data_IF_804304212592
#
_entry.id   IF_804304212592
#
_cell.length_a   1.000
_cell.length_b   1.000
_cell.length_c   1.000
_cell.angle_alpha   90.00
_cell.angle_beta   90.00
_cell.angle_gamma   90.00
#
_symmetry.space_group_name_H-M   'P 1'
#
loop_
_entity.id
_entity.type
_entity.pdbx_description
1 polymer ?
#
# COMPACT_ATOMS: atom_id res chain seq x y z
N UNK A 1 3.95 4.18 -12.56
CA UNK A 1 5.55 4.17 -11.23
C UNK A 1 4.56 5.45 -10.53
N UNK A 2 4.80 5.15 -8.74
CA UNK A 2 4.16 6.23 -7.81
C UNK A 2 5.23 6.04 -6.88
N UNK A 3 5.99 6.75 -5.96
CA UNK A 3 6.68 7.02 -5.17
C UNK A 3 5.87 8.57 -4.03
N UNK A 4 5.46 8.24 -3.10
CA UNK A 4 5.05 8.86 -1.91
C UNK A 4 5.65 8.50 -1.17
N UNK A 5 6.79 9.38 -0.36
CA UNK A 5 7.63 9.56 0.73
C UNK A 5 6.47 9.51 2.10
N UNK A 6 5.08 10.22 1.86
CA UNK A 6 4.92 10.10 3.18
C UNK A 6 5.43 10.63 4.19
N UNK A 7 6.00 12.01 3.91
CA UNK A 7 6.96 12.84 5.14
C UNK A 7 6.20 14.00 5.62
N UNK A 8 6.75 14.32 6.53
CA UNK A 8 6.91 15.73 6.74
C UNK A 8 6.68 17.26 5.70
N UNK A 9 7.94 16.98 5.32
CA UNK A 9 8.65 17.62 3.81
C UNK A 9 8.08 17.38 2.52
N UNK A 10 7.46 16.64 2.16
CA UNK A 10 7.27 16.51 1.19
C UNK A 10 4.96 16.04 0.73
N UNK A 11 4.86 15.96 2.26
CA UNK A 11 3.58 15.78 2.36
C UNK A 11 2.91 14.24 1.14
N UNK A 12 1.93 14.59 0.51
CA UNK A 12 1.38 13.89 0.38
C UNK A 12 2.09 13.35 -1.60
N UNK A 13 3.45 14.18 -1.52
CA UNK A 13 3.55 14.62 -3.03
C UNK A 13 4.13 13.62 -4.23
N UNK A 14 3.73 12.93 -5.29
CA UNK A 14 4.57 11.94 -5.55
C UNK A 14 6.02 12.34 -5.77
N UNK A 15 7.24 12.10 -5.48
CA UNK A 15 8.28 12.19 -5.92
C UNK A 15 9.31 11.36 -7.22
N UNK A 16 8.29 10.61 -7.92
CA UNK A 16 8.38 9.55 -9.30
C UNK A 16 8.67 11.11 -10.27
N UNK A 17 9.43 10.32 -11.16
CA UNK A 17 9.38 11.04 -12.47
C UNK A 17 7.95 10.85 -13.45
N UNK A 18 6.85 10.24 -12.61
CA UNK A 18 5.42 9.79 -13.24
C UNK A 18 4.62 11.74 -12.75
N UNK A 19 5.20 12.01 -11.78
CA UNK A 19 4.77 13.22 -11.19
C UNK A 19 2.99 12.97 -10.99
N UNK A 20 2.94 11.84 -10.14
CA UNK A 20 1.46 11.93 -10.14
C UNK A 20 0.46 12.54 -9.20
N UNK A 21 -0.49 13.44 -9.34
CA UNK A 21 -1.16 14.39 -8.29
C UNK A 21 -0.83 13.58 -6.90
N UNK A 22 -0.97 14.83 -6.08
CA UNK A 22 -0.58 14.75 -4.60
C UNK A 22 -1.73 14.09 -4.28
N UNK A 23 -1.81 13.19 -2.82
CA UNK A 23 -2.74 13.14 -2.24
C UNK A 23 -3.23 14.05 -0.69
N UNK A 24 -4.42 13.70 -0.96
CA UNK A 24 -5.22 14.97 0.29
C UNK A 24 -5.62 13.85 1.29
N UNK A 25 -4.62 15.06 2.18
CA UNK A 25 -4.55 14.29 3.40
C UNK A 25 -5.72 14.57 4.61
N UNK A 26 -6.22 13.98 4.56
CA UNK A 26 -7.09 14.04 6.38
C UNK A 26 -6.56 13.85 7.52
N UNK A 27 -7.45 13.81 8.71
CA UNK A 27 -7.14 13.44 9.95
C UNK A 27 -6.02 12.51 10.36
N UNK A 28 -4.88 13.20 9.71
CA UNK A 28 -3.37 11.89 9.97
C UNK A 28 -1.99 13.50 10.23
N UNK A 29 -1.16 13.39 10.57
CA UNK A 29 -0.10 13.95 11.38
C UNK A 29 1.26 13.34 10.86
N UNK A 30 2.38 13.99 10.73
CA UNK A 30 3.79 14.00 10.55
C UNK A 30 3.96 13.10 12.26
N UNK A 31 5.01 11.79 12.02
CA UNK A 31 5.41 11.34 13.06
C UNK A 31 6.88 10.63 12.53
N UNK A 32 7.86 10.02 13.80
CA UNK A 32 8.85 9.58 13.27
C UNK A 32 8.83 8.07 12.65
N UNK A 33 9.88 8.40 11.63
CA UNK A 33 9.90 7.41 10.08
C UNK A 33 10.35 5.90 11.02
N UNK A 34 10.62 5.26 9.74
CA UNK A 34 11.31 4.30 10.00
C UNK A 34 13.31 4.39 9.79
N UNK A 35 13.56 5.51 9.52
CA UNK A 35 14.84 6.06 9.06
C UNK A 35 15.17 6.84 10.41
N UNK A 36 14.53 6.71 11.55
CA UNK A 36 14.12 7.45 12.69
C UNK A 36 13.90 8.74 12.44
N UNK A 37 13.47 9.60 10.99
CA UNK A 37 13.50 11.16 11.04
C UNK A 37 12.17 11.32 11.44
N UNK A 38 12.09 12.64 12.05
CA UNK A 38 10.98 13.30 13.66
C UNK A 38 9.98 12.91 12.74
N UNK A 39 9.93 13.48 11.28
CA UNK A 39 8.97 13.33 10.53
C UNK A 39 8.73 12.39 9.35
N UNK A 40 9.37 11.20 9.32
CA UNK A 40 9.37 10.70 8.59
C UNK A 40 8.35 9.41 8.25
N UNK A 41 7.46 9.96 8.74
CA UNK A 41 5.90 8.90 8.30
C UNK A 41 4.42 10.07 8.54
N UNK A 42 3.46 9.15 8.36
CA UNK A 42 2.05 10.32 9.04
C UNK A 42 1.47 8.91 9.75
N UNK A 43 0.97 9.85 11.30
CA UNK A 43 0.55 8.91 12.29
C UNK A 43 -1.21 9.03 11.34
N UNK A 44 -1.71 7.67 11.54
CA UNK A 44 -3.16 7.24 11.44
C UNK A 44 -3.75 7.22 12.43
N UNK A 45 -5.24 7.28 12.95
CA UNK A 45 -5.95 7.44 14.56
C UNK A 45 -7.12 5.84 14.55
N UNK A 46 -6.94 5.55 13.99
CA UNK A 46 -7.75 4.43 13.57
C UNK A 46 -8.96 5.06 13.53
N UNK A 47 -9.54 6.15 12.95
CA UNK A 47 -11.11 6.75 12.79
C UNK A 47 -11.16 7.01 11.48
N UNK A 48 -12.54 7.34 10.87
CA UNK A 48 -13.05 7.57 9.89
C UNK A 48 -12.24 8.54 8.47
N UNK A 49 -12.22 9.59 9.63
CA UNK A 49 -11.47 10.82 8.76
C UNK A 49 -10.15 10.85 8.90
N UNK A 50 -9.05 9.60 9.36
CA UNK A 50 -7.50 9.68 9.52
C UNK A 50 -7.51 8.63 7.92
N UNK A 51 -7.23 9.58 7.13
CA UNK A 51 -6.81 8.90 5.86
C UNK A 51 -5.91 9.51 4.80
N UNK A 52 -5.14 9.41 4.25
CA UNK A 52 -4.72 9.88 2.65
C UNK A 52 -5.69 9.35 1.44
N UNK A 53 -5.77 9.80 0.76
CA UNK A 53 -6.25 9.45 -0.72
C UNK A 53 -5.36 9.99 -1.88
N UNK A 54 -5.18 9.51 -2.54
CA UNK A 54 -5.05 9.90 -3.80
C UNK A 54 -5.62 9.46 -5.23
N UNK A 55 -5.59 11.17 -5.78
CA UNK A 55 -6.03 10.24 -7.12
C UNK A 55 -5.67 9.93 -7.66
N UNK A 56 -6.58 8.88 -9.12
CA UNK A 56 -5.63 8.62 -10.12
C UNK A 56 -6.37 9.30 -11.22
N UNK A 57 -5.90 9.21 -12.07
CA UNK A 57 -5.78 9.88 -13.13
C UNK A 57 -4.94 9.02 -14.75
N UNK A 58 -5.29 7.61 -14.08
CA UNK A 58 -4.86 6.76 -15.08
C UNK A 58 -3.61 6.56 -14.83
N UNK A 59 -2.72 7.23 -14.13
CA UNK A 59 -0.85 7.06 -13.76
C UNK A 59 -0.95 6.16 -12.93
N UNK A 60 -2.09 5.75 -12.34
CA UNK A 60 -1.74 4.59 -10.62
C UNK A 60 -2.74 3.39 -10.98
N UNK A 61 -3.17 3.58 -12.51
CA UNK A 61 -4.08 2.35 -12.90
C UNK A 61 -2.70 1.16 -13.79
N UNK A 62 -2.31 0.25 -12.83
CA UNK A 62 -2.07 -1.01 -12.71
C UNK A 62 -2.77 -2.61 -13.24
N UNK A 63 -3.50 -1.95 -14.47
CA UNK A 63 -4.68 -2.83 -14.95
C UNK A 63 -4.05 -5.06 -14.92
N UNK A 64 -2.61 -4.98 -15.20
CA UNK A 64 -2.37 -6.35 -15.51
C UNK A 64 -1.12 -6.53 -14.71
N UNK A 65 0.05 -6.00 -14.32
CA UNK A 65 0.47 -6.29 -13.13
C UNK A 65 1.13 -5.68 -12.81
N UNK A 66 1.26 -5.75 -11.30
CA UNK A 66 1.27 -4.00 -9.90
C UNK A 66 2.20 -5.08 -8.91
N UNK A 67 3.02 -4.17 -8.16
CA UNK A 67 3.09 -4.09 -6.72
C UNK A 67 3.00 -2.48 -6.08
N UNK A 68 2.68 -3.19 -5.29
CA UNK A 68 1.99 -1.90 -3.86
C UNK A 68 3.33 -2.58 -2.71
N UNK A 69 4.02 -1.83 -1.82
CA UNK A 69 4.97 -1.53 -1.61
C UNK A 69 4.99 -0.40 -0.14
N UNK A 70 4.55 -0.58 1.30
CA UNK A 70 4.87 0.29 2.09
C UNK A 70 5.70 0.05 3.49
N UNK A 71 6.29 0.37 4.28
CA UNK A 71 6.37 0.78 5.70
C UNK A 71 5.42 0.91 6.58
N UNK A 72 5.34 0.44 7.01
CA UNK A 72 4.25 0.43 8.44
C UNK A 72 4.77 0.18 9.95
N UNK A 73 3.77 0.52 10.93
CA UNK A 73 4.21 0.25 12.63
C UNK A 73 2.59 0.42 12.85
N UNK A 74 2.21 -0.74 12.55
CA UNK A 74 0.83 -1.04 13.01
C UNK A 74 0.52 -0.89 14.37
N UNK A 75 -0.55 -0.90 15.07
CA UNK A 75 -0.76 -0.39 16.51
C UNK A 75 -1.80 -1.32 16.81
N UNK A 76 -2.09 -2.95 16.00
CA UNK A 76 -2.95 -4.02 16.60
C UNK A 76 -4.20 -3.68 16.32
N UNK A 77 -4.84 -2.89 15.07
CA UNK A 77 -6.25 -2.73 14.74
C UNK A 77 -5.87 -3.14 13.22
N UNK A 78 -7.21 -3.84 12.72
CA UNK A 78 -7.38 -4.06 11.59
C UNK A 78 -7.66 -2.64 10.52
N UNK A 79 -7.46 -2.57 9.36
CA UNK A 79 -7.92 -1.13 8.23
C UNK A 79 -6.74 -1.75 7.26
N UNK A 80 -6.85 -0.67 6.22
CA UNK A 80 -6.42 -0.49 5.33
C UNK A 80 -5.53 0.15 5.16
N UNK A 81 -4.02 -0.49 4.46
CA UNK A 81 -3.26 -0.08 3.95
C UNK A 81 -3.30 0.59 2.66
N UNK A 82 -3.39 0.12 1.49
CA UNK A 82 -3.78 0.56 0.14
C UNK A 82 -5.29 -0.29 0.00
N UNK A 83 -5.78 1.02 -0.23
CA UNK A 83 -7.47 0.60 -0.99
C UNK A 83 -7.58 1.19 -2.27
N UNK A 84 -7.81 0.65 -3.34
CA UNK A 84 -8.72 1.19 -4.23
C UNK A 84 -9.63 0.85 -4.35
N UNK A 85 -10.35 2.33 -5.20
CA UNK A 85 -12.09 2.27 -4.92
C UNK A 85 -12.22 2.37 -3.54
N UNK A 86 -12.26 3.72 -2.93
CA UNK A 86 -12.10 4.02 -1.61
C UNK A 86 -13.80 3.78 -0.85
N UNK A 87 -14.90 3.28 -1.55
CA UNK A 87 -16.11 3.09 -1.52
C UNK A 87 -16.78 1.72 -2.10
N UNK A 88 -15.60 1.34 -2.78
CA UNK A 88 -16.10 -0.29 -3.07
C UNK A 88 -15.03 -1.11 -2.87
N UNK A 89 -14.66 -2.53 -3.72
CA UNK A 89 -14.04 -3.77 -3.82
C UNK A 89 -12.88 -3.73 -4.62
N UNK A 90 -12.04 -2.49 -4.87
CA UNK A 90 -10.66 -2.77 -5.71
C UNK A 90 -10.05 -3.62 -5.28
N UNK A 91 -8.60 -3.28 -5.71
CA UNK A 91 -7.24 -4.16 -5.17
C UNK A 91 -7.14 -3.78 -3.75
N UNK A 92 -6.32 -4.61 -2.89
CA UNK A 92 -6.53 -3.61 -1.21
C UNK A 92 -5.59 -4.69 -0.83
N UNK A 93 -4.79 -4.09 0.30
CA UNK A 93 -3.51 -4.89 1.73
C UNK A 93 -3.95 -3.85 2.73
N UNK A 94 -4.66 -5.10 3.47
CA UNK A 94 -5.30 -4.52 4.38
C UNK A 94 -4.25 -5.57 5.51
N UNK A 95 -4.26 -4.96 7.01
CA UNK A 95 -4.03 -5.62 8.25
C UNK A 95 -5.73 -6.28 8.57
N UNK A 96 -5.54 -7.27 9.03
CA UNK A 96 -6.78 -8.02 8.93
C UNK A 96 -7.39 -8.66 10.29
N UNK A 97 -6.06 -8.41 11.17
CA UNK A 97 -6.31 -8.23 12.46
C UNK A 97 -4.69 -8.12 12.81
N UNK A 98 -4.34 -8.48 14.08
CA UNK A 98 -3.30 -7.28 14.94
C UNK A 98 -1.77 -8.20 14.20
N UNK A 99 -1.82 -9.42 13.64
CA UNK A 99 -0.75 -9.76 13.04
C UNK A 99 -0.84 -10.34 11.98
N UNK A 100 -2.02 -10.22 11.62
CA UNK A 100 -2.50 -10.86 10.04
C UNK A 100 -2.37 -9.57 8.85
N UNK A 101 -1.82 -10.01 7.81
CA UNK A 101 -1.85 -9.12 6.56
C UNK A 101 -2.18 -9.69 6.00
N UNK A 102 -3.27 -9.12 4.65
CA UNK A 102 -4.07 -9.55 3.53
C UNK A 102 -4.13 -8.89 2.68
N UNK A 103 -3.51 -9.34 1.64
CA UNK A 103 -4.38 -8.29 -0.19
C UNK A 103 -5.26 -9.77 -0.92
N UNK A 104 -6.41 -8.21 -1.19
CA UNK A 104 -7.02 -9.18 -2.63
C UNK A 104 -7.12 -8.15 -3.79
N UNK A 105 -6.73 -9.16 -5.05
CA UNK A 105 -6.67 -8.42 -6.24
C UNK A 105 -7.48 -8.81 -7.04
N UNK A 106 -8.50 -7.87 -6.61
CA UNK A 106 -10.12 -7.70 -7.23
C UNK A 106 -10.05 -7.58 -8.65
N UNK A 107 -10.76 -8.66 -9.60
CA UNK A 107 -10.72 -8.13 -11.08
C UNK A 107 -11.81 -7.30 -11.64
N UNK A 108 -11.68 -6.00 -12.63
CA UNK A 108 -11.81 -4.91 -13.04
C UNK A 108 -13.37 -5.33 -13.45
N UNK A 109 -14.56 -4.52 -13.09
CA UNK A 109 -15.96 -4.69 -13.78
C UNK A 109 -16.55 -6.27 -13.19
N UNK A 110 -15.52 -6.99 -12.58
CA UNK A 110 -15.97 -8.50 -11.95
C UNK A 110 -16.78 -8.96 -10.87
N UNK A 111 -17.44 -9.20 -10.79
CA UNK A 111 -18.49 -9.30 -9.26
C UNK A 111 -17.95 -10.92 -8.89
N UNK A 112 -16.98 -10.70 -9.30
CA UNK A 112 -16.54 -12.97 -9.34
C UNK A 112 -15.06 -12.60 -8.03
N UNK A 113 -15.99 -13.54 -7.06
CA UNK A 113 -15.39 -13.70 -5.67
C UNK A 113 -13.63 -14.21 -6.12
N UNK A 114 -12.28 -13.09 -5.40
CA UNK A 114 -11.05 -13.82 -5.36
C UNK A 114 -11.13 -13.62 -4.01
N UNK A 115 -10.60 -15.46 -3.56
CA UNK A 115 -9.78 -15.39 -2.21
C UNK A 115 -8.48 -14.22 -2.15
N UNK A 116 -8.58 -13.93 -0.65
CA UNK A 116 -6.98 -13.34 -0.57
C UNK A 116 -5.69 -14.05 -0.40
N UNK A 117 -5.07 -13.28 -0.56
CA UNK A 117 -3.76 -14.38 0.13
C UNK A 117 -3.39 -13.48 1.14
N UNK A 118 -2.94 -14.58 2.60
CA UNK A 118 -2.86 -14.19 3.62
C UNK A 118 -1.91 -14.33 4.45
N UNK A 119 -0.99 -13.54 5.35
CA UNK A 119 0.01 -14.20 5.62
C UNK A 119 0.12 -13.61 7.14
N UNK A 120 0.75 -14.02 8.38
CA UNK A 120 1.36 -13.45 9.64
C UNK A 120 2.68 -13.35 9.29
N UNK A 121 2.75 -12.81 10.70
CA UNK A 121 4.48 -12.41 10.85
C UNK A 121 4.28 -10.18 11.01
N UNK A 122 3.61 -9.53 10.85
CA UNK A 122 3.27 -8.30 11.25
C UNK A 122 3.33 -8.02 13.06
N UNK A 123 4.56 -7.59 13.77
CA UNK A 123 4.46 -7.55 14.92
C UNK A 123 4.33 -5.94 15.67
N UNK A 124 3.18 -5.93 15.71
CA UNK A 124 2.04 -4.44 16.78
C UNK A 124 2.90 -3.94 17.11
N UNK A 125 3.43 -2.40 17.21
CA UNK A 125 4.49 -1.21 17.81
C UNK A 125 6.49 -1.35 16.77
N UNK A 126 6.11 -2.26 15.74
CA UNK A 126 7.47 -2.66 15.30
C UNK A 126 7.22 -2.18 13.63
N UNK A 127 8.33 -1.49 13.17
CA UNK A 127 8.65 -1.13 11.35
C UNK A 127 8.44 -2.33 10.97
N UNK A 128 7.68 -2.29 9.99
CA UNK A 128 7.66 -3.60 9.19
C UNK A 128 7.60 -3.27 7.86
N UNK A 129 8.14 -3.65 6.63
CA UNK A 129 8.32 -3.41 5.16
C UNK A 129 7.10 -4.53 4.69
N UNK A 130 6.25 -4.19 4.02
CA UNK A 130 5.62 -4.85 3.50
C UNK A 130 5.38 -4.87 1.51
N UNK A 131 4.98 -5.89 1.06
CA UNK A 131 4.55 -5.69 -0.51
C UNK A 131 3.70 -6.73 -0.91
N UNK A 132 3.45 -6.33 -1.80
CA UNK A 132 1.91 -7.27 -2.60
C UNK A 132 2.19 -7.02 -3.67
N UNK A 133 2.44 -8.33 -4.45
CA UNK A 133 2.86 -8.63 -5.98
C UNK A 133 1.51 -9.24 -6.87
N UNK A 134 0.97 -8.60 -8.14
CA UNK A 134 0.31 -9.72 -8.93
C UNK A 134 1.25 -9.93 -10.51
N UNK A 135 1.56 -10.68 -10.97
CA UNK A 135 2.12 -10.72 -12.54
C UNK A 135 0.53 -11.36 -13.25
N UNK A 136 0.48 -10.66 -14.16
CA UNK A 136 -0.88 -10.89 -15.40
C UNK A 136 -0.10 -11.91 -15.90
N UNK A 137 0.88 -12.38 -16.84
CA UNK A 137 1.45 -13.46 -17.41
C UNK A 137 1.13 -14.94 -16.54
N UNK A 138 2.01 -15.03 -15.07
CA UNK A 138 1.84 -16.14 -14.41
C UNK A 138 0.59 -16.51 -13.44
N UNK A 139 -0.41 -15.14 -13.70
CA UNK A 139 -1.18 -15.38 -12.70
C UNK A 139 -0.93 -15.09 -11.51
N UNK A 140 0.06 -15.45 -11.02
CA UNK A 140 0.38 -14.91 -9.80
C UNK A 140 0.17 -13.79 -8.47
N UNK A 141 -0.25 -14.08 -7.43
CA UNK A 141 -0.44 -13.10 -6.91
C UNK A 141 0.18 -13.69 -5.54
N UNK A 142 1.34 -12.60 -5.05
CA UNK A 142 2.36 -13.41 -3.64
C UNK A 142 2.57 -11.97 -2.99
N UNK A 143 2.68 -12.49 -1.26
CA UNK A 143 3.08 -11.81 -0.78
C UNK A 143 3.96 -11.45 0.30
N UNK A 144 4.76 -10.50 0.12
CA UNK A 144 6.12 -10.27 0.75
C UNK A 144 6.23 -9.50 2.66
N UNK A 145 6.75 -9.85 3.41
CA UNK A 145 7.09 -8.91 4.18
C UNK A 145 8.26 -9.36 5.15
N UNK A 146 9.18 -7.91 5.09
CA UNK A 146 10.44 -7.75 5.36
C UNK A 146 11.64 -8.41 4.45
N UNK A 147 10.53 -8.00 3.14
CA UNK A 147 11.11 -8.52 2.06
C UNK A 147 11.48 -10.33 2.04
N UNK A 148 10.71 -10.94 2.71
CA UNK A 148 10.81 -12.34 2.61
C UNK A 148 9.67 -12.90 1.88
N UNK A 149 9.82 -13.66 0.85
CA UNK A 149 7.99 -14.22 0.62
C UNK A 149 7.68 -15.27 2.00
N UNK A 150 6.50 -14.90 2.06
CA UNK A 150 5.13 -15.52 2.83
C UNK A 150 4.15 -16.02 2.17
N UNK A 151 3.43 -15.99 1.33
CA UNK A 151 2.27 -16.60 0.60
C UNK A 151 1.90 -16.32 -0.98
N UNK A 152 1.39 -16.97 -1.57
CA UNK A 152 1.07 -17.12 -2.72
C UNK A 152 -0.06 -17.67 -2.83
N UNK A 153 -0.54 -16.91 -4.32
CA UNK A 153 -1.99 -18.03 -4.72
C UNK A 153 -1.82 -17.52 -5.76
N UNK A 154 -2.22 -18.39 -6.84
CA UNK A 154 -2.64 -18.43 -8.24
C UNK A 154 -4.29 -17.93 -8.73
N UNK A 155 -4.55 -16.68 -9.22
CA UNK A 155 -5.50 -16.31 -9.70
C UNK A 155 -6.07 -16.32 -10.76
N UNK A 156 -4.63 -17.06 -11.87
CA UNK A 156 -5.23 -16.72 -13.33
C UNK A 156 -5.00 -15.32 -13.83
N UNK A 157 -5.49 -15.10 -15.15
CA UNK A 157 -5.09 -14.27 -15.51
C UNK A 157 -6.32 -12.94 -15.65
N UNK A 158 -6.15 -11.71 -14.62
CA UNK A 158 -7.36 -11.09 -14.21
C UNK A 158 -7.32 -9.55 -14.93
N UNK A 159 -7.80 -8.82 -15.23
CA UNK A 159 -7.19 -7.14 -15.21
C UNK A 159 -7.78 -7.11 -13.85
N UNK A 160 -7.03 -5.97 -13.09
CA UNK A 160 -7.24 -5.60 -12.00
C UNK A 160 -7.95 -4.18 -11.58
N UNK A 161 -8.57 -4.05 -10.76
CA UNK A 161 -10.00 -3.06 -10.29
C UNK A 161 -9.16 -1.83 -9.62
N UNK A 162 -7.74 -1.32 -10.52
CA UNK A 162 -6.95 -0.45 -9.92
C UNK A 162 -6.97 1.02 -10.43
N UNK A 163 -8.02 1.59 -11.15
CA UNK A 163 -8.10 2.48 -12.23
C UNK A 163 -9.12 3.71 -11.21
N UNK A 164 -8.74 3.44 -10.14
CA UNK A 164 -9.83 4.32 -8.96
C UNK A 164 -8.94 4.88 -7.86
N UNK A 165 -8.96 5.94 -7.39
CA UNK A 165 -8.77 6.48 -6.23
C UNK A 165 -7.90 5.64 -5.00
N UNK A 166 -7.05 6.05 -4.73
CA UNK A 166 -5.76 4.85 -3.81
C UNK A 166 -6.34 5.74 -2.66
N UNK A 167 -6.78 5.27 -1.28
CA UNK A 167 -7.21 5.30 0.06
C UNK A 167 -6.41 4.61 0.99
N UNK A 168 -5.70 4.81 1.51
CA UNK A 168 -5.16 4.35 2.95
C UNK A 168 -5.35 5.00 4.41
N UNK A 169 -5.58 4.00 5.31
CA UNK A 169 -6.48 4.28 6.77
C UNK A 169 -7.55 4.12 6.62
N UNK A 170 -8.71 4.63 5.74
CA UNK A 170 -9.78 4.38 6.08
C UNK A 170 -10.63 4.05 5.19
N UNK A 171 -11.58 3.13 4.78
CA UNK A 171 -12.45 2.74 3.88
C UNK A 171 -13.46 3.37 3.85
N UNK A 172 -14.42 3.89 2.61
CA UNK A 172 -15.92 4.51 3.32
C UNK A 172 -17.18 3.49 3.39
N UNK A 173 -17.53 3.64 4.25
CA UNK A 173 -18.73 2.42 4.26
C UNK A 173 -18.36 1.37 4.80
N UNK A 174 -16.97 1.77 5.67
CA UNK A 174 -16.34 0.22 6.07
C UNK A 174 -15.88 0.97 8.01
N UNK A 175 -16.12 0.08 8.92
CA UNK A 175 -15.50 0.70 10.32
C UNK A 175 -14.44 -0.17 11.27
N UNK A 176 -13.55 -0.39 10.27
CA UNK A 176 -12.08 -1.06 10.38
C UNK A 176 -10.81 -0.14 9.93
N UNK A 177 -10.57 0.63 10.72
CA UNK A 177 -9.77 1.70 10.10
C UNK A 177 -8.56 1.82 10.80
N UNK A 178 -6.98 1.34 10.11
CA UNK A 178 -5.58 1.41 10.41
C UNK A 178 -5.24 2.37 11.57
N UNK A 179 -4.98 2.12 12.73
CA UNK A 179 -4.07 2.47 13.84
C UNK A 179 -2.60 2.40 13.85
N UNK A 180 -1.92 3.35 13.10
CA UNK A 180 -0.67 3.50 13.64
C UNK A 180 0.26 4.00 12.60
N UNK A 181 1.55 3.79 11.92
CA UNK A 181 2.02 4.88 11.02
C UNK A 181 2.65 4.48 10.00
N UNK A 182 2.43 5.17 8.53
CA UNK A 182 2.80 4.66 7.20
C UNK A 182 3.55 5.56 6.65
N UNK A 183 4.50 4.72 5.78
CA UNK A 183 6.14 5.79 5.42
C UNK A 183 5.78 5.01 3.96
N UNK A 184 6.52 5.88 2.58
CA UNK A 184 6.97 5.35 1.83
C UNK A 184 6.18 4.78 0.84
N UNK A 185 4.71 5.16 0.30
CA UNK A 185 4.26 4.15 -0.28
C UNK A 185 4.70 4.07 -1.83
N UNK A 186 4.55 2.76 -2.13
CA UNK A 186 4.93 3.08 -3.70
C UNK A 186 4.19 2.08 -4.36
N UNK A 187 4.08 2.35 -5.59
CA UNK A 187 3.42 1.94 -6.59
C UNK A 187 4.13 1.45 -8.14
N UNK A 188 4.11 -0.01 -8.49
CA UNK A 188 4.98 0.20 -9.53
C UNK A 188 4.09 -1.07 -10.53
N UNK A 189 4.00 -0.51 -12.17
CA UNK A 189 3.32 -1.50 -12.74
C UNK A 189 3.51 -2.66 -13.56
N UNK A 190 4.26 -3.21 -12.48
CA UNK A 190 5.44 -4.96 -12.51
C UNK A 190 5.00 -5.68 -11.63
N UNK A 191 5.54 -6.57 -11.66
CA UNK A 191 5.52 -7.76 -10.24
C UNK A 191 7.00 -7.64 -10.18
N UNK A 192 7.37 -6.78 -8.91
CA UNK A 192 8.91 -7.34 -8.83
C UNK A 192 9.26 -8.19 -8.15
N UNK A 193 10.52 -9.14 -7.91
CA UNK A 193 10.92 -9.77 -7.79
C UNK A 193 11.63 -9.56 -5.78
N UNK A 194 11.62 -9.99 -4.93
CA UNK A 194 12.09 -10.28 -3.94
C UNK A 194 13.46 -9.27 -4.05
N UNK A 195 14.68 -9.13 -4.81
CA UNK A 195 15.52 -8.70 -4.87
C UNK A 195 15.72 -7.32 -5.26
N UNK A 196 14.60 -6.83 -6.26
CA UNK A 196 13.97 -6.00 -6.77
C UNK A 196 13.35 -5.21 -5.15
N UNK A 197 12.04 -5.36 -4.66
CA UNK A 197 12.17 -5.18 -3.58
C UNK A 197 12.73 -5.05 -2.22
N UNK A 198 13.36 -5.49 -2.19
CA UNK A 198 14.58 -5.18 -0.95
C UNK A 198 15.51 -3.86 -1.48
N UNK A 199 16.22 -3.71 -3.51
CA UNK A 199 16.65 -2.58 -3.66
C UNK A 199 15.47 -1.64 -3.33
N UNK A 200 14.21 -1.59 -3.57
CA UNK A 200 13.75 -0.18 -2.95
C UNK A 200 13.07 0.19 -1.73
N UNK A 201 13.42 -0.93 -1.15
CA UNK A 201 12.45 -0.54 0.53
C UNK A 201 13.20 0.96 1.05
N UNK A 202 14.38 1.05 1.00
CA UNK A 202 14.74 2.74 1.37
C UNK A 202 14.68 3.96 0.56
N UNK A 203 14.08 3.58 -0.60
CA UNK A 203 14.00 4.62 -2.06
C UNK A 203 13.72 5.97 -1.47
N UNK A 204 12.52 5.95 -0.29
CA UNK A 204 12.29 7.37 0.11
C UNK A 204 12.99 7.48 1.03
N UNK A 205 13.90 6.97 1.52
CA UNK A 205 14.97 8.09 2.34
C UNK A 205 16.35 8.52 2.06
N UNK A 206 16.32 8.58 0.83
CA UNK A 206 18.06 9.00 0.39
C UNK A 206 17.68 10.76 -0.56
N UNK A 207 18.20 11.26 0.33
CA UNK A 207 18.11 12.71 0.37
C UNK A 207 18.49 12.90 -1.32
N UNK A 208 17.47 14.27 -2.17
CA UNK A 208 18.51 14.99 -3.63
C UNK A 208 18.45 13.59 -4.82
N UNK A 209 17.48 12.50 -5.02
CA UNK A 209 17.29 12.09 -6.02
C UNK A 209 15.98 11.97 -6.23
N UNK A 210 15.33 12.42 -7.39
CA UNK A 210 14.23 12.43 -8.26
C UNK A 210 14.00 10.65 -8.80
N UNK A 211 13.49 10.36 -9.06
CA UNK A 211 12.92 8.57 -9.90
C UNK A 211 12.22 8.22 -10.41
#
# INVERSE_FOLDING_TARGET
MAIYPLNGGVKGRDTSLSKNPSGSLGFVRPAPGPDRTRDGSYQFFGRKNSFIEFPNRGKLDTKRSTTLMAWIRHEGFSGPIFNFMPNGRGVRLWMISRTMLSVTFSPFRSRRFIKPVISGGVVPGRWTYVAATYNYKSGQAKLFIQNRFVARRYLGRIRLATNYPVRMGARIGDSRYFKGRISCMQIYPMALTASQINARKTRCFRKGKEW
#
